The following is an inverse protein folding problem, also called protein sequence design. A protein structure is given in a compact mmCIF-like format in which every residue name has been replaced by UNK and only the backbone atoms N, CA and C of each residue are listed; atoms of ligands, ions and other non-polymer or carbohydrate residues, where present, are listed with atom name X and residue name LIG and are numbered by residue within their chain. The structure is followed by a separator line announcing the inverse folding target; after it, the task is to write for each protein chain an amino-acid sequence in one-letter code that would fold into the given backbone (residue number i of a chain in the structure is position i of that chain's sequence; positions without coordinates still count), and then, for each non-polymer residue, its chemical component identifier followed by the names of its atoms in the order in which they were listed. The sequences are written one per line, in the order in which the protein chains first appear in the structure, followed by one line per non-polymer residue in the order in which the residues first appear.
data_IF_757569625873
#
_entry.id   IF_757569625873
#
_cell.length_a   1.000
_cell.length_b   1.000
_cell.length_c   1.000
_cell.angle_alpha   90.00
_cell.angle_beta   90.00
_cell.angle_gamma   90.00
#
_symmetry.space_group_name_H-M   'P 1'
#
loop_
_entity.id
_entity.type
_entity.pdbx_description
1 polymer ?
#
# COMPACT_ATOMS: atom_id res chain seq x y z
N UNK A 1 5.62 -8.35 -14.36
CA UNK A 1 5.89 -7.13 -14.11
C UNK A 1 5.98 -6.21 -15.53
N UNK A 2 5.12 -5.11 -15.37
CA UNK A 2 4.98 -3.99 -16.73
C UNK A 2 6.64 -4.23 -17.24
N UNK A 3 6.75 -4.32 -18.72
CA UNK A 3 8.25 -3.48 -19.71
C UNK A 3 7.75 -1.98 -19.33
N UNK A 4 8.84 -1.45 -18.58
CA UNK A 4 8.47 -0.23 -18.46
C UNK A 4 8.11 1.44 -19.49
N UNK A 5 8.30 0.90 -20.45
CA UNK A 5 7.29 1.97 -21.37
C UNK A 5 5.94 1.68 -21.35
N UNK A 6 5.31 0.19 -21.29
CA UNK A 6 3.74 0.01 -20.69
C UNK A 6 3.26 0.99 -19.62
N UNK A 7 4.02 0.23 -18.10
CA UNK A 7 3.71 1.46 -16.83
C UNK A 7 3.31 2.51 -17.48
N UNK A 8 4.33 2.99 -17.85
CA UNK A 8 4.27 4.71 -18.07
C UNK A 8 2.92 5.23 -18.72
N UNK A 9 2.56 4.69 -19.78
CA UNK A 9 1.69 5.23 -20.46
C UNK A 9 0.02 5.01 -19.39
N UNK A 10 0.47 4.03 -18.39
CA UNK A 10 -0.81 3.89 -17.81
C UNK A 10 -1.46 4.71 -16.63
N UNK A 11 -0.12 5.38 -15.70
CA UNK A 11 -0.32 6.11 -14.74
C UNK A 11 -0.27 7.46 -14.97
N UNK A 12 0.24 7.74 -16.24
CA UNK A 12 0.11 8.88 -16.96
C UNK A 12 -1.44 9.26 -17.39
N UNK A 13 -2.98 8.39 -17.49
CA UNK A 13 -3.62 8.64 -17.61
C UNK A 13 -4.67 9.08 -16.60
N UNK A 14 -3.97 9.11 -15.78
CA UNK A 14 -5.06 9.47 -13.82
C UNK A 14 -4.02 10.84 -13.86
N UNK A 15 -5.06 11.87 -14.05
CA UNK A 15 -4.52 13.34 -13.03
C UNK A 15 -4.73 12.99 -11.47
N UNK A 16 -3.92 12.58 -10.78
CA UNK A 16 -4.28 12.20 -9.64
C UNK A 16 -3.15 12.93 -8.70
N UNK A 17 -3.24 13.26 -7.51
CA UNK A 17 -2.40 14.13 -6.67
C UNK A 17 -1.93 13.82 -5.69
N UNK A 18 -2.00 12.03 -5.99
CA UNK A 18 -1.54 11.28 -5.08
C UNK A 18 -1.35 9.75 -5.74
N UNK A 19 -0.83 8.98 -5.61
CA UNK A 19 -0.79 7.97 -6.30
C UNK A 19 0.31 7.03 -5.28
N UNK A 20 -0.44 5.62 -5.06
CA UNK A 20 0.19 4.64 -4.26
C UNK A 20 0.50 3.45 -5.24
N UNK A 21 2.12 2.89 -5.24
CA UNK A 21 2.34 2.01 -6.20
C UNK A 21 3.10 0.85 -5.55
N UNK A 22 2.29 -0.41 -5.31
CA UNK A 22 2.94 -1.35 -5.26
C UNK A 22 4.07 -2.27 -5.78
N UNK A 23 4.56 -3.10 -5.10
CA UNK A 23 5.58 -3.64 -6.22
C UNK A 23 6.50 -3.33 -7.21
N UNK A 24 6.86 -2.17 -7.07
CA UNK A 24 7.11 -1.35 -8.67
C UNK A 24 8.74 -0.75 -8.69
N UNK A 25 8.78 0.10 -9.39
CA UNK A 25 9.68 0.68 -9.34
C UNK A 25 9.07 2.54 -9.69
N UNK A 26 10.43 3.46 -9.13
CA UNK A 26 9.63 4.96 -9.14
C UNK A 26 9.89 5.55 -10.55
N UNK A 27 10.54 4.80 -11.26
CA UNK A 27 10.68 5.47 -13.20
C UNK A 27 9.05 4.99 -13.72
N UNK A 28 8.04 4.20 -13.31
CA UNK A 28 6.71 4.10 -13.28
C UNK A 28 6.13 5.61 -12.94
N UNK A 29 6.46 6.23 -11.95
CA UNK A 29 5.75 7.47 -11.82
C UNK A 29 5.95 8.55 -12.23
N UNK A 30 5.29 9.80 -12.39
CA UNK A 30 5.06 11.07 -13.08
C UNK A 30 6.64 12.00 -12.52
N UNK A 31 7.23 12.41 -13.53
CA UNK A 31 8.67 13.33 -13.12
C UNK A 31 8.93 14.70 -12.85
N UNK A 32 7.35 15.40 -12.22
CA UNK A 32 6.92 16.18 -12.34
C UNK A 32 6.21 16.42 -10.54
N UNK A 33 6.81 15.89 -9.93
CA UNK A 33 6.34 15.37 -8.25
C UNK A 33 7.16 15.19 -7.22
N UNK A 34 6.84 14.39 -6.33
CA UNK A 34 7.79 14.06 -5.34
C UNK A 34 7.50 12.75 -4.68
N UNK A 35 8.75 11.27 -4.81
CA UNK A 35 8.62 10.39 -5.03
C UNK A 35 9.34 10.14 -3.16
N UNK A 36 8.29 9.31 -2.46
CA UNK A 36 9.08 8.44 -1.39
C UNK A 36 8.77 7.18 -1.62
N UNK A 37 9.69 6.40 -0.89
CA UNK A 37 9.80 4.68 -1.13
C UNK A 37 10.18 4.17 0.26
N UNK A 38 9.25 3.04 0.48
CA UNK A 38 9.58 1.97 1.52
C UNK A 38 11.19 1.61 1.28
N UNK A 39 11.84 1.19 2.21
CA UNK A 39 13.07 0.88 2.04
C UNK A 39 13.41 -0.46 1.20
N UNK A 40 14.83 -0.67 0.34
CA UNK A 40 14.87 -1.97 -0.07
C UNK A 40 14.38 -3.36 0.73
N UNK A 41 13.69 -4.03 0.11
CA UNK A 41 12.91 -5.28 0.47
C UNK A 41 14.20 -6.27 0.84
N UNK A 42 14.59 -6.35 2.09
CA UNK A 42 15.28 -7.39 2.34
C UNK A 42 14.62 -8.85 3.06
N UNK A 43 15.59 -9.68 3.08
CA UNK A 43 15.84 -11.35 3.05
C UNK A 43 15.68 -12.44 1.97
N UNK A 44 14.71 -11.52 0.71
CA UNK A 44 15.23 -12.44 -0.57
C UNK A 44 15.18 -11.23 -1.69
N UNK A 45 16.25 -11.76 -2.58
CA UNK A 45 16.31 -10.88 -4.06
C UNK A 45 15.03 -10.41 -4.30
N UNK A 46 15.50 -9.48 -4.39
CA UNK A 46 14.23 -8.33 -5.26
C UNK A 46 14.73 -8.10 -6.39
N UNK A 47 14.21 -7.41 -7.50
CA UNK A 47 14.93 -7.01 -8.71
C UNK A 47 15.89 -5.31 -8.24
N UNK A 48 16.59 -4.91 -8.60
CA UNK A 48 17.27 -3.76 -8.71
C UNK A 48 15.97 -2.68 -8.47
N UNK A 49 16.56 -2.29 -7.75
CA UNK A 49 15.26 -0.74 -7.85
C UNK A 49 13.80 -0.88 -7.41
N UNK A 50 13.29 -2.69 -7.53
CA UNK A 50 11.94 -2.26 -7.12
C UNK A 50 11.62 -2.16 -5.47
N UNK A 51 10.19 -1.57 -5.26
CA UNK A 51 10.06 -1.43 -4.02
C UNK A 51 8.83 -2.47 -3.76
N UNK A 52 8.71 -2.06 -2.36
CA UNK A 52 7.36 -2.82 -1.85
C UNK A 52 6.03 -1.62 -2.36
N UNK A 53 6.43 -0.49 -1.41
CA UNK A 53 5.63 0.67 -1.95
C UNK A 53 6.67 1.64 -2.39
N UNK A 54 5.99 2.64 -3.20
CA UNK A 54 6.37 3.75 -3.60
C UNK A 54 4.98 4.70 -3.23
N UNK A 55 4.81 6.07 -2.87
CA UNK A 55 4.03 7.21 -2.91
C UNK A 55 4.76 8.50 -3.75
N UNK A 56 3.82 8.87 -4.57
CA UNK A 56 4.29 10.16 -5.30
C UNK A 56 3.00 11.11 -5.17
N UNK A 57 3.76 12.08 -5.32
CA UNK A 57 2.25 13.10 -4.87
C UNK A 57 3.17 14.70 -5.84
N UNK A 58 2.14 15.10 -6.33
CA UNK A 58 2.34 16.55 -6.59
C UNK A 58 2.82 17.91 -5.53
N UNK A 59 2.73 17.60 -4.53
CA UNK A 59 3.28 18.56 -3.44
C UNK A 59 4.41 17.53 -2.85
N UNK A 60 5.12 18.31 -1.87
CA UNK A 60 6.17 18.20 -0.98
C UNK A 60 5.45 17.31 -0.27
N UNK A 61 6.55 15.78 0.49
CA UNK A 61 6.11 15.56 1.60
C UNK A 61 6.62 16.21 2.75
N UNK A 62 6.22 15.80 3.76
CA UNK A 62 6.89 16.13 5.11
C UNK A 62 6.32 15.20 6.00
N UNK A 63 7.13 15.10 7.48
CA UNK A 63 6.99 13.90 8.11
C UNK A 63 7.43 12.49 7.52
N UNK A 64 8.12 12.24 6.90
CA UNK A 64 8.75 10.48 6.25
C UNK A 64 8.89 9.91 7.04
N UNK A 65 8.11 9.07 7.35
CA UNK A 65 8.58 7.71 7.81
C UNK A 65 8.21 6.22 7.12
N UNK A 66 10.01 5.75 7.29
CA UNK A 66 9.85 4.46 6.37
C UNK A 66 9.72 3.19 7.33
N UNK A 67 9.63 3.57 8.80
CA UNK A 67 9.13 2.58 10.22
C UNK A 67 10.39 1.66 9.26
N UNK A 68 11.72 1.58 9.36
CA UNK A 68 12.78 0.70 8.68
C UNK A 68 13.24 0.22 9.83
N UNK A 69 12.06 -0.68 10.80
CA UNK A 69 13.04 -0.92 12.21
C UNK A 69 12.67 -2.44 12.05
N UNK A 70 13.49 -2.91 13.31
CA UNK A 70 13.81 -4.46 13.02
C UNK A 70 12.21 -4.96 13.48
N UNK A 71 11.40 -4.81 13.47
CA UNK A 71 9.97 -5.07 14.16
C UNK A 71 9.18 -5.29 12.60
N UNK A 72 9.53 -4.57 12.28
CA UNK A 72 8.75 -4.62 10.91
C UNK A 72 9.60 -4.74 9.52
N UNK A 73 9.19 -6.16 8.77
CA UNK A 73 10.44 -6.71 8.08
C UNK A 73 10.30 -6.26 6.77
N UNK A 74 10.69 -6.08 5.89
CA UNK A 74 11.39 -5.91 4.63
C UNK A 74 10.60 -4.88 3.92
N UNK A 75 10.72 -3.71 4.41
CA UNK A 75 10.57 -2.27 3.75
C UNK A 75 9.02 -2.48 3.03
N UNK A 76 8.10 -2.52 3.76
CA UNK A 76 7.15 -2.80 3.48
C UNK A 76 6.03 -1.98 3.57
N UNK A 77 6.18 -0.23 4.28
CA UNK A 77 5.57 0.42 4.30
C UNK A 77 6.18 1.82 4.22
N UNK A 78 5.85 2.68 4.11
CA UNK A 78 6.16 3.87 4.04
C UNK A 78 5.18 5.27 4.26
N UNK A 79 5.44 6.24 5.01
CA UNK A 79 4.68 7.62 5.23
C UNK A 79 4.83 8.62 4.43
N UNK A 80 4.16 9.89 4.63
CA UNK A 80 4.75 10.82 4.80
C UNK A 80 3.26 11.81 4.92
N UNK A 81 3.60 12.90 5.18
CA UNK A 81 2.11 14.01 5.28
C UNK A 81 2.75 15.25 3.65
N UNK A 82 1.09 15.25 3.31
CA UNK A 82 1.13 16.14 1.87
C UNK A 82 -0.02 16.90 2.27
N UNK A 83 -0.20 18.09 1.78
CA UNK A 83 -1.44 18.92 2.17
C UNK A 83 -2.00 18.90 3.25
N UNK A 84 -1.63 18.68 4.54
CA UNK A 84 -1.94 18.50 5.76
C UNK A 84 -2.75 16.73 5.86
N UNK A 85 -2.15 15.98 5.34
CA UNK A 85 -3.10 14.51 5.17
C UNK A 85 -2.10 13.77 5.32
N UNK A 86 -1.58 12.89 6.51
CA UNK A 86 -1.01 11.65 6.26
C UNK A 86 -1.31 10.28 5.12
N UNK A 87 -0.50 10.49 4.64
CA UNK A 87 -0.79 9.01 3.46
C UNK A 87 0.40 7.88 4.23
N UNK A 88 -0.20 6.94 4.24
CA UNK A 88 0.47 5.70 4.17
C UNK A 88 0.28 4.50 3.19
N UNK A 89 1.09 4.32 2.89
CA UNK A 89 1.42 3.38 1.65
C UNK A 89 1.80 1.84 2.28
N UNK A 90 1.24 0.93 2.15
CA UNK A 90 1.53 -0.62 2.46
C UNK A 90 1.71 -1.19 1.61
N UNK A 91 2.57 -2.75 2.04
CA UNK A 91 2.31 -4.07 1.20
C UNK A 91 2.31 -4.86 2.04
N UNK A 92 1.21 -5.40 2.74
CA UNK A 92 1.30 -6.46 3.93
C UNK A 92 1.65 -8.10 3.33
N UNK A 93 2.62 -7.98 3.67
CA UNK A 93 3.04 -9.79 3.29
C UNK A 93 2.12 -10.65 3.33
N UNK A 94 1.75 -11.44 2.07
CA UNK A 94 1.03 -12.51 1.73
C UNK A 94 1.57 -13.76 2.93
N UNK A 95 0.06 -14.38 2.77
CA UNK A 95 0.62 -15.65 4.00
C UNK A 95 1.37 -16.41 3.54
N UNK A 96 1.74 -16.76 2.31
CA UNK A 96 2.93 -17.94 1.92
C UNK A 96 3.99 -16.96 1.21
N UNK A 97 4.51 -15.68 1.87
CA UNK A 97 5.51 -15.45 1.10
C UNK A 97 6.44 -15.81 0.88
N UNK A 98 7.15 -16.45 2.55
CA UNK A 98 8.34 -17.44 2.12
C UNK A 98 8.53 -18.71 1.39
N UNK A 99 7.05 -19.25 1.05
CA UNK A 99 6.92 -20.17 0.25
C UNK A 99 7.24 -20.18 -1.34
N UNK A 100 6.94 -18.86 -1.90
CA UNK A 100 7.15 -18.17 -2.76
C UNK A 100 8.50 -17.81 -3.28
N UNK A 101 9.35 -17.48 -1.91
CA UNK A 101 10.78 -16.84 -2.27
C UNK A 101 11.55 -17.71 -1.74
N UNK A 102 11.18 -18.85 -1.28
CA UNK A 102 12.26 -19.97 -0.67
C UNK A 102 12.81 -19.76 0.16
N UNK A 103 11.94 -18.82 1.41
CA UNK A 103 12.53 -18.46 2.74
C UNK A 103 11.77 -19.78 3.55
N UNK A 104 12.74 -20.92 3.70
CA UNK A 104 12.29 -21.77 4.57
C UNK A 104 12.10 -21.50 6.30
N UNK A 105 12.95 -20.56 7.00
CA UNK A 105 13.20 -20.24 8.02
C UNK A 105 12.22 -19.29 8.40
N UNK A 106 11.31 -18.63 7.76
CA UNK A 106 10.32 -17.51 8.23
C UNK A 106 9.09 -17.70 8.46
N UNK A 107 8.65 -17.98 9.56
CA UNK A 107 7.10 -17.96 9.29
C UNK A 107 5.97 -16.53 9.11
N UNK A 108 4.99 -17.15 7.66
CA UNK A 108 4.56 -15.94 6.86
C UNK A 108 3.30 -15.37 8.13
N UNK A 109 2.84 -16.66 8.90
CA UNK A 109 1.59 -15.82 9.92
C UNK A 109 2.47 -14.93 11.23
N UNK A 110 3.74 -15.21 11.34
CA UNK A 110 4.28 -14.43 12.48
C UNK A 110 4.75 -13.15 12.07
N UNK A 111 5.07 -13.00 11.16
CA UNK A 111 5.30 -11.85 9.41
C UNK A 111 4.43 -11.14 10.24
N UNK A 112 2.80 -11.79 9.22
CA UNK A 112 2.12 -10.87 8.78
C UNK A 112 1.88 -9.92 10.80
N UNK A 113 1.32 -11.00 10.97
CA UNK A 113 0.86 -10.39 12.90
C UNK A 113 1.48 -9.37 13.19
N UNK A 114 2.97 -9.98 13.08
CA UNK A 114 3.65 -8.49 13.83
C UNK A 114 3.72 -7.17 12.61
N UNK A 115 3.27 -7.47 11.59
CA UNK A 115 3.37 -6.41 10.52
C UNK A 115 2.18 -5.26 11.22
N UNK A 116 0.97 -6.19 11.07
CA UNK A 116 -0.31 -5.55 11.36
C UNK A 116 -0.17 -4.64 12.90
N UNK A 117 0.19 -5.50 13.81
CA UNK A 117 0.34 -4.94 15.54
C UNK A 117 1.24 -4.03 15.48
N UNK A 118 2.08 -4.06 14.79
CA UNK A 118 3.06 -2.61 14.58
C UNK A 118 2.59 -1.32 13.71
N UNK A 119 1.50 -1.54 13.11
CA UNK A 119 1.23 -0.42 12.64
C UNK A 119 0.53 0.45 13.73
N UNK A 120 0.67 1.56 14.14
CA UNK A 120 0.05 2.75 14.84
C UNK A 120 -0.10 3.99 14.01
N UNK A 121 -1.35 4.57 14.48
CA UNK A 121 -1.85 5.65 13.87
C UNK A 121 -2.21 6.77 14.70
N UNK A 122 -1.66 8.08 14.54
CA UNK A 122 -2.12 9.04 15.04
C UNK A 122 -3.41 9.44 14.47
N UNK A 123 -3.95 10.48 15.53
CA UNK A 123 -5.21 10.93 15.31
C UNK A 123 -5.37 12.24 14.25
N UNK A 124 -4.15 11.89 13.13
CA UNK A 124 -4.20 12.94 12.16
C UNK A 124 -4.94 12.14 10.81
N UNK A 125 -5.60 13.24 10.34
CA UNK A 125 -6.22 13.12 8.87
C UNK A 125 -5.58 12.20 8.16
N UNK A 126 -5.63 10.92 7.96
CA UNK A 126 -4.93 10.18 7.50
C UNK A 126 -5.93 9.47 6.09
N UNK A 127 -4.97 8.57 4.98
CA UNK A 127 -5.44 7.67 4.62
C UNK A 127 -4.57 6.69 4.26
N UNK A 128 -4.61 5.16 4.40
CA UNK A 128 -4.30 3.94 4.34
C UNK A 128 -4.27 3.41 2.66
N UNK A 129 -3.27 3.05 2.13
CA UNK A 129 -3.91 2.84 0.79
C UNK A 129 -2.38 1.32 0.64
N UNK A 130 -2.96 0.65 -0.31
CA UNK A 130 -2.03 -0.67 -0.78
C UNK A 130 -2.31 -1.98 -0.86
N UNK A 131 -1.21 -2.93 -0.78
CA UNK A 131 -1.65 -4.21 -1.09
C UNK A 131 -2.13 -5.15 0.50
N UNK A 132 -3.32 -4.68 0.65
CA UNK A 132 -3.11 -5.60 1.86
C UNK A 132 -3.16 -7.26 2.07
N UNK A 133 -3.06 -7.82 0.62
CA UNK A 133 -3.10 -9.06 0.84
C UNK A 133 -4.14 -10.05 1.53
N UNK A 134 -5.54 -9.18 1.82
CA UNK A 134 -6.71 -9.97 2.46
C UNK A 134 -7.76 -9.37 1.89
N UNK A 135 -8.97 -10.24 1.22
CA UNK A 135 -10.01 -9.95 1.10
C UNK A 135 -10.63 -8.97 2.36
N UNK A 136 -11.79 -7.94 2.17
CA UNK A 136 -12.44 -7.72 3.10
C UNK A 136 -13.98 -7.71 1.86
N UNK A 137 -14.89 -7.97 2.46
CA UNK A 137 -14.86 -9.21 3.79
C UNK A 137 -14.17 -10.53 3.45
N UNK A 138 -13.78 -10.74 4.90
CA UNK A 138 -13.07 -12.49 4.64
C UNK A 138 -13.56 -13.40 3.68
N UNK A 139 -12.61 -13.90 3.16
CA UNK A 139 -12.88 -15.29 2.51
C UNK A 139 -11.95 -16.37 3.05
N UNK A 140 -11.37 -16.83 2.28
CA UNK A 140 -10.41 -18.10 2.79
C UNK A 140 -9.17 -18.01 3.73
N UNK A 141 -8.61 -16.36 3.83
CA UNK A 141 -8.10 -16.40 5.10
C UNK A 141 -8.16 -16.51 6.73
N UNK A 142 -7.32 -16.63 7.03
CA UNK A 142 -7.52 -17.34 8.68
C UNK A 142 -7.73 -16.40 9.44
N UNK A 143 -9.08 -16.58 10.64
CA UNK A 143 -9.39 -16.09 11.38
C UNK A 143 -8.39 -14.90 12.08
N UNK A 144 -7.57 -15.27 12.86
CA UNK A 144 -6.77 -14.65 13.83
C UNK A 144 -6.03 -13.36 12.77
N UNK A 145 -5.62 -13.56 11.61
CA UNK A 145 -4.94 -12.66 10.35
C UNK A 145 -6.01 -11.60 10.26
N UNK A 146 -7.06 -12.02 9.61
CA UNK A 146 -8.35 -11.09 9.33
C UNK A 146 -9.03 -10.51 10.81
N UNK A 147 -8.85 -10.60 11.66
CA UNK A 147 -8.78 -9.62 13.27
C UNK A 147 -8.18 -9.07 13.63
N UNK A 148 -7.00 -9.57 13.01
CA UNK A 148 -5.94 -8.36 13.17
C UNK A 148 -5.90 -7.12 12.22
N UNK A 149 -6.32 -7.46 10.90
CA UNK A 149 -6.53 -6.06 10.03
C UNK A 149 -7.86 -5.62 10.20
N UNK A 150 -8.33 -6.06 10.74
CA UNK A 150 -9.83 -5.33 10.94
C UNK A 150 -9.97 -4.74 12.67
N UNK A 151 -9.03 -5.08 13.24
CA UNK A 151 -8.71 -4.16 14.04
C UNK A 151 -7.74 -2.96 13.94
N UNK A 152 -6.73 -3.18 13.01
CA UNK A 152 -5.86 -2.16 12.55
C UNK A 152 -7.11 -0.89 11.59
N UNK A 153 -7.80 -1.37 10.77
CA UNK A 153 -8.91 -0.60 10.41
C UNK A 153 -10.00 0.25 11.09
N UNK A 154 -10.20 -0.88 12.03
CA UNK A 154 -11.01 -0.15 13.19
C UNK A 154 -10.93 1.66 13.34
N UNK A 155 -12.15 2.37 13.70
CA UNK A 155 -12.25 3.55 13.73
C UNK A 155 -12.06 4.49 12.46
N UNK A 156 -11.53 3.65 11.00
CA UNK A 156 -11.36 4.27 9.79
C UNK A 156 -12.66 3.58 8.78
N UNK A 157 -13.04 4.62 7.83
CA UNK A 157 -14.12 4.43 6.40
C UNK A 157 -12.90 3.30 5.60
N UNK A 158 -13.79 2.08 5.28
CA UNK A 158 -13.26 1.43 4.17
C UNK A 158 -13.95 1.65 2.82
N UNK A 159 -13.33 2.00 1.74
CA UNK A 159 -13.72 2.57 0.85
C UNK A 159 -14.16 1.54 -0.63
N UNK A 160 -13.03 0.10 0.01
CA UNK A 160 -13.03 -0.74 -1.05
C UNK A 160 -12.82 -1.66 -0.75
N UNK A 161 -14.64 -2.10 -0.10
CA UNK A 161 -15.31 -3.37 0.05
C UNK A 161 -15.17 -4.23 -0.98
N UNK A 162 -15.11 -5.38 -1.09
CA UNK A 162 -15.52 -6.00 -2.30
C UNK A 162 -14.22 -6.28 -3.61
N UNK A 163 -13.60 -4.82 -3.33
CA UNK A 163 -12.85 -4.54 -4.36
C UNK A 163 -11.31 -5.75 -4.57
N UNK A 164 -11.10 -6.72 -3.84
CA UNK A 164 -10.06 -7.52 -4.23
C UNK A 164 -9.20 -7.84 -2.87
N UNK A 165 -7.99 -7.60 -3.10
CA UNK A 165 -6.74 -7.09 -2.19
C UNK A 165 -6.07 -6.25 -1.74
N UNK A 166 -6.31 -4.99 -3.12
CA UNK A 166 -6.05 -3.45 -2.85
C UNK A 166 -7.35 -2.79 -1.99
N UNK A 167 -6.83 -2.07 -1.04
CA UNK A 167 -7.34 -1.45 -0.11
C UNK A 167 -7.25 -0.05 -0.03
N UNK A 168 -8.48 1.09 -0.04
CA UNK A 168 -7.90 2.18 0.74
C UNK A 168 -9.39 2.41 2.04
N UNK A 169 -8.67 3.04 2.86
CA UNK A 169 -9.21 3.23 4.07
C UNK A 169 -8.98 4.79 4.87
N UNK A 170 -9.42 5.29 4.99
CA UNK A 170 -9.54 6.75 5.30
C UNK A 170 -10.34 6.95 6.88
N UNK A 171 -9.48 8.38 7.43
CA UNK A 171 -10.27 8.58 8.72
C UNK A 171 -11.54 9.29 8.61
N UNK A 172 -12.55 9.37 9.41
CA UNK A 172 -14.10 9.79 9.59
C UNK A 172 -14.08 10.90 9.33
N UNK A 173 -12.91 12.05 9.27
CA UNK A 173 -12.84 13.27 9.10
C UNK A 173 -12.93 13.62 7.66
N UNK A 174 -12.50 12.35 6.75
CA UNK A 174 -12.39 12.68 5.36
C UNK A 174 -13.81 12.07 4.75
N UNK A 175 -14.03 12.48 3.76
CA UNK A 175 -15.42 11.84 3.03
C UNK A 175 -14.49 11.33 1.25
N UNK A 176 -14.75 10.27 0.84
CA UNK A 176 -14.54 9.82 -0.72
C UNK A 176 -15.76 9.51 -1.33
N UNK A 177 -15.50 10.21 -2.84
CA UNK A 177 -16.35 10.49 -4.13
C UNK A 177 -15.58 9.67 -5.33
N UNK A 178 -16.25 8.66 -6.26
CA UNK A 178 -16.13 8.78 -7.40
C UNK A 178 -14.89 7.25 -7.37
N UNK A 179 -15.33 6.25 -6.50
CA UNK A 179 -14.74 5.23 -6.17
C UNK A 179 -14.85 4.45 -7.37
N UNK A 180 -13.63 4.36 -8.29
CA UNK A 180 -13.72 3.52 -8.98
C UNK A 180 -12.40 2.16 -9.55
N UNK A 181 -12.56 1.22 -9.55
CA UNK A 181 -12.05 0.44 -10.00
C UNK A 181 -11.19 0.65 -11.23
N UNK A 182 -9.82 0.17 -11.81
CA UNK A 182 -9.35 0.45 -12.88
C UNK A 182 -8.54 -1.08 -13.11
N UNK A 183 -9.04 -1.52 -14.36
CA UNK A 183 -8.17 -2.58 -14.80
C UNK A 183 -6.95 -2.33 -15.51
N UNK A 184 -6.46 -3.18 -15.10
CA UNK A 184 -4.40 -2.86 -15.26
C UNK A 184 -4.32 -3.56 -16.68
N UNK A 185 -5.11 -4.14 -17.63
CA UNK A 185 -4.80 -4.87 -18.46
C UNK A 185 -3.64 -5.48 -18.92
N UNK A 186 -3.33 -6.68 -17.91
CA UNK A 186 -2.02 -7.03 -18.08
C UNK A 186 -0.88 -6.60 -17.41
N UNK A 187 -0.91 -5.34 -16.95
CA UNK A 187 0.44 -4.46 -16.40
C UNK A 187 0.06 -4.96 -14.89
N UNK A 188 -0.76 -5.65 -14.23
CA UNK A 188 -0.24 -5.97 -12.84
C UNK A 188 -1.40 -7.27 -12.85
N UNK A 189 -1.30 -7.63 -11.40
CA UNK A 189 -1.90 -9.55 -11.19
C UNK A 189 -3.25 -8.74 -10.62
N UNK A 190 -3.06 -7.25 -10.05
CA UNK A 190 -4.36 -6.67 -9.13
C UNK A 190 -4.79 -5.38 -9.86
N UNK A 191 -6.31 -5.19 -10.14
CA UNK A 191 -6.57 -3.55 -10.92
C UNK A 191 -6.48 -3.17 -9.15
N UNK A 192 -6.34 -1.69 -9.96
CA UNK A 192 -6.25 -0.07 -9.43
C UNK A 192 -7.54 0.08 -8.69
N UNK A 193 -7.15 0.91 -7.78
CA UNK A 193 -8.49 1.74 -7.54
C UNK A 193 -8.13 3.47 -7.60
N UNK A 194 -9.08 4.19 -7.75
CA UNK A 194 -8.94 5.93 -8.17
C UNK A 194 -9.95 6.10 -7.36
N UNK A 195 -10.07 7.09 -6.44
CA UNK A 195 -11.26 7.86 -5.96
C UNK A 195 -10.63 9.50 -5.68
N UNK A 196 -11.75 10.10 -5.20
CA UNK A 196 -11.47 11.43 -4.73
C UNK A 196 -11.55 11.32 -3.79
N UNK A 197 -10.40 12.01 -2.70
CA UNK A 197 -10.54 12.44 -1.35
C UNK A 197 -10.80 14.32 -0.97
N UNK A 198 -12.12 14.27 -0.02
CA UNK A 198 -12.55 15.62 0.01
C UNK A 198 -12.39 15.85 2.03
N UNK A 199 -12.13 17.24 2.46
CA UNK A 199 -12.56 16.98 3.51
C UNK A 199 -13.51 17.30 4.49
N UNK A 200 -13.99 16.56 5.22
CA UNK A 200 -15.75 16.67 5.61
C UNK A 200 -15.66 17.82 6.08
#
# INVERSE_FOLDING_TARGET
TPSSKRGNCFIDKFNSDIISLTEGYENLLPKDGYIISSHEDYGYKTKNGRRKVILWSKNKWTDIDQLGSKEIPSGRFISGITKGIRIIGLCIPLRFAHVSTGRKDRKPWEDHLSFIQNLSFSNEKTIILGDFNQNIPKKNQPEIVFSSLKNMIDGFNLLTTNMGLIHIVISTDLNAENIQRIATENNSEHDGINCSIKFA
#
